data_IF_848896466024
#
_entry.id   IF_848896466024
#
_cell.length_a   1.000
_cell.length_b   1.000
_cell.length_c   1.000
_cell.angle_alpha   90.00
_cell.angle_beta   90.00
_cell.angle_gamma   90.00
#
_symmetry.space_group_name_H-M   'P 1'
#
loop_
_entity.id
_entity.type
_entity.pdbx_description
1 polymer ?
#
# COMPACT_ATOMS: atom_id res chain seq x y z
N UNK A 1 16.30 -6.20 0.16
CA UNK A 1 15.35 -7.49 0.07
C UNK A 1 14.45 -6.82 -0.96
N UNK A 2 14.02 -7.08 -1.79
CA UNK A 2 12.65 -6.42 -3.18
C UNK A 2 11.58 -7.40 -2.75
N UNK A 3 10.67 -7.04 -2.61
CA UNK A 3 9.15 -7.73 -2.63
C UNK A 3 9.26 -9.44 -2.03
N UNK A 4 9.96 -9.81 -0.32
CA UNK A 4 10.63 -10.90 0.22
C UNK A 4 9.16 -11.60 0.75
N UNK A 5 8.18 -11.17 0.60
CA UNK A 5 6.65 -11.24 1.21
C UNK A 5 5.75 -11.78 0.02
N UNK A 6 6.27 -11.76 -1.15
CA UNK A 6 5.01 -12.23 -2.10
C UNK A 6 4.89 -13.78 -2.57
N UNK A 7 5.75 -14.56 -1.79
CA UNK A 7 5.26 -16.11 -2.20
C UNK A 7 5.70 -16.42 -0.63
N UNK A 8 5.41 -16.04 0.27
CA UNK A 8 5.11 -16.48 1.74
C UNK A 8 4.05 -17.08 2.04
N UNK A 9 4.19 -17.99 2.75
CA UNK A 9 2.56 -18.49 3.76
C UNK A 9 2.79 -17.71 5.07
N UNK A 10 1.77 -17.74 5.58
CA UNK A 10 1.85 -16.88 7.02
C UNK A 10 2.90 -17.47 8.38
N UNK A 11 3.21 -18.49 8.47
CA UNK A 11 3.96 -19.25 9.10
C UNK A 11 5.68 -19.20 8.72
N UNK A 12 5.46 -18.96 7.41
CA UNK A 12 7.50 -18.67 6.66
C UNK A 12 7.38 -17.42 7.23
N UNK A 13 6.56 -15.93 6.71
CA UNK A 13 6.59 -14.91 6.91
C UNK A 13 6.78 -14.01 8.38
N UNK A 14 6.24 -14.74 9.27
CA UNK A 14 6.34 -14.75 10.60
C UNK A 14 8.09 -15.00 10.97
N UNK A 15 8.66 -16.19 10.58
CA UNK A 15 10.02 -17.00 10.51
C UNK A 15 10.16 -15.67 10.04
N UNK A 16 10.61 -15.19 8.70
CA UNK A 16 11.29 -14.29 8.47
C UNK A 16 11.62 -12.72 8.91
N UNK A 17 10.21 -12.27 9.71
CA UNK A 17 10.19 -11.37 10.82
C UNK A 17 11.22 -12.00 12.02
N UNK A 18 10.59 -13.15 12.03
CA UNK A 18 12.01 -13.03 13.38
C UNK A 18 13.51 -12.93 12.87
N UNK A 19 13.65 -13.54 11.98
CA UNK A 19 15.27 -13.65 11.70
C UNK A 19 15.36 -11.72 11.47
N UNK A 20 14.43 -11.38 10.73
CA UNK A 20 15.42 -10.21 10.45
C UNK A 20 15.13 -8.87 11.73
N UNK A 21 14.73 -8.74 12.49
CA UNK A 21 14.40 -8.55 13.90
C UNK A 21 15.75 -9.09 14.92
N UNK A 22 16.36 -10.20 14.75
CA UNK A 22 17.60 -10.74 15.25
C UNK A 22 18.71 -10.00 14.29
N UNK A 23 18.65 -9.66 13.16
CA UNK A 23 19.58 -9.62 12.16
C UNK A 23 20.55 -8.39 12.68
N UNK A 24 21.79 -8.39 13.35
CA UNK A 24 22.51 -7.03 13.74
C UNK A 24 23.21 -6.28 12.92
N UNK A 25 23.09 -6.45 11.58
CA UNK A 25 23.10 -5.62 10.84
C UNK A 25 22.09 -4.82 10.01
N UNK A 26 22.41 -4.20 9.44
CA UNK A 26 21.65 -3.05 8.66
C UNK A 26 20.98 -3.36 7.09
N UNK A 27 19.66 -4.10 6.80
CA UNK A 27 18.67 -4.39 5.78
C UNK A 27 17.52 -3.12 5.53
N UNK A 28 18.28 -3.03 4.12
CA UNK A 28 17.17 -2.21 3.12
C UNK A 28 16.16 -2.97 2.73
N UNK A 29 14.88 -2.95 3.33
CA UNK A 29 13.56 -3.84 2.24
C UNK A 29 12.78 -3.20 1.43
N UNK A 30 12.33 -3.72 0.80
CA UNK A 30 11.04 -3.06 -0.51
C UNK A 30 10.40 -3.58 -0.14
N UNK A 31 8.89 -3.64 0.64
CA UNK A 31 7.81 -4.62 0.57
C UNK A 31 6.57 -4.04 0.51
N UNK A 32 5.69 -4.39 -0.25
CA UNK A 32 4.12 -3.92 -0.33
C UNK A 32 2.56 -4.40 0.90
N UNK A 33 4.13 -5.05 1.72
CA UNK A 33 2.87 -5.60 2.92
C UNK A 33 3.12 -4.49 4.42
N UNK A 34 2.19 -3.90 4.78
CA UNK A 34 2.12 -3.13 5.76
C UNK A 34 2.03 -3.93 6.79
N UNK A 35 1.59 -5.07 7.36
CA UNK A 35 1.78 -5.35 8.76
C UNK A 35 3.55 -5.74 9.04
N UNK A 36 3.87 -6.46 7.88
CA UNK A 36 5.31 -6.99 7.91
C UNK A 36 6.62 -5.65 8.00
N UNK A 37 6.01 -4.62 7.42
CA UNK A 37 6.34 -2.89 7.42
C UNK A 37 6.47 -2.83 9.10
N UNK A 38 5.58 -2.93 9.38
CA UNK A 38 5.38 -2.04 11.42
C UNK A 38 5.80 -2.93 12.11
N UNK A 39 5.91 -4.23 11.71
CA UNK A 39 6.61 -5.17 12.40
C UNK A 39 7.87 -5.12 12.37
N UNK A 40 8.82 -5.06 11.49
CA UNK A 40 10.05 -5.27 11.08
C UNK A 40 10.76 -3.99 10.61
N UNK A 41 10.57 -2.98 10.30
CA UNK A 41 10.87 -1.63 10.11
C UNK A 41 10.87 -0.86 11.15
N UNK A 42 12.48 -0.17 11.59
CA UNK A 42 12.80 0.69 12.90
C UNK A 42 12.95 2.37 11.94
N UNK A 43 12.95 2.07 10.44
CA UNK A 43 12.81 3.50 9.82
C UNK A 43 12.20 3.23 8.68
N UNK A 44 11.49 4.05 7.86
CA UNK A 44 11.00 4.04 6.28
C UNK A 44 11.00 5.46 5.85
N UNK A 45 11.46 5.02 4.55
CA UNK A 45 12.32 5.63 3.66
C UNK A 45 11.01 6.10 2.20
N UNK A 46 10.21 7.43 2.37
CA UNK A 46 8.94 7.48 1.75
C UNK A 46 9.96 8.50 0.67
N UNK A 47 9.00 8.03 -0.36
CA UNK A 47 9.89 9.24 -1.83
C UNK A 47 8.36 10.11 -1.93
N UNK A 48 8.68 11.01 -1.83
CA UNK A 48 7.38 12.74 -1.77
C UNK A 48 8.12 13.22 -3.02
N UNK A 49 6.66 13.53 -3.93
CA UNK A 49 7.07 14.68 -4.77
C UNK A 49 6.90 15.91 -4.38
N UNK A 50 8.23 16.35 -4.94
CA UNK A 50 8.78 17.91 -4.74
C UNK A 50 8.47 18.52 -5.64
N UNK A 51 7.80 19.80 -6.23
CA UNK A 51 8.23 20.59 -7.13
C UNK A 51 9.18 21.46 -7.06
N UNK A 52 10.32 21.11 -7.60
CA UNK A 52 11.64 21.75 -7.51
C UNK A 52 11.50 22.86 -8.65
N UNK A 53 10.73 22.67 -10.00
CA UNK A 53 10.13 23.52 -10.79
C UNK A 53 8.91 23.46 -11.42
N UNK A 54 7.95 24.40 -11.93
CA UNK A 54 6.73 24.18 -12.81
C UNK A 54 6.71 22.89 -13.77
N UNK A 55 6.18 21.73 -13.38
CA UNK A 55 6.03 21.00 -14.70
C UNK A 55 7.41 20.04 -14.68
N UNK A 56 7.77 19.74 -13.79
CA UNK A 56 8.82 18.49 -13.34
C UNK A 56 8.82 18.21 -12.05
N UNK A 57 7.35 17.20 -11.78
CA UNK A 57 7.68 16.27 -10.30
C UNK A 57 9.38 15.57 -10.30
N UNK A 58 10.11 16.47 -9.24
CA UNK A 58 11.04 15.45 -8.84
C UNK A 58 11.05 15.07 -7.27
N UNK A 59 11.34 13.60 -7.30
CA UNK A 59 11.11 13.12 -6.01
C UNK A 59 12.11 13.48 -4.95
N UNK A 60 11.88 13.31 -3.97
CA UNK A 60 12.92 13.60 -2.66
C UNK A 60 12.43 11.99 -1.82
N UNK A 61 13.30 11.51 -1.22
CA UNK A 61 13.30 10.36 0.17
C UNK A 61 13.17 11.39 1.95
N UNK A 62 12.34 11.23 2.36
CA UNK A 62 12.66 11.44 3.74
C UNK A 62 12.24 10.38 4.39
N UNK A 63 12.93 10.09 5.62
CA UNK A 63 13.51 9.10 6.28
C UNK A 63 12.37 9.71 7.85
N UNK A 64 11.30 8.53 7.83
CA UNK A 64 10.29 8.49 9.20
C UNK A 64 10.98 7.45 10.08
N UNK A 65 10.80 7.56 11.30
CA UNK A 65 10.89 6.99 12.38
C UNK A 65 9.75 5.66 12.75
N UNK A 66 9.57 4.82 12.71
CA UNK A 66 8.81 3.97 13.10
C UNK A 66 8.37 3.01 11.12
N UNK A 67 7.25 2.24 11.75
CA UNK A 67 6.74 1.40 10.55
C UNK A 67 6.02 2.56 9.63
N UNK A 68 5.27 1.81 8.80
CA UNK A 68 3.94 2.04 7.70
C UNK A 68 2.83 3.15 8.35
N UNK A 69 2.48 2.35 9.66
CA UNK A 69 1.75 3.37 10.26
C UNK A 69 1.90 4.34 11.21
N UNK A 70 3.07 4.29 11.01
CA UNK A 70 3.93 5.35 11.83
C UNK A 70 4.22 6.62 10.87
N UNK A 71 4.90 6.65 9.86
CA UNK A 71 4.71 7.27 8.29
C UNK A 71 3.39 7.87 8.05
N UNK A 72 2.34 6.95 7.95
CA UNK A 72 0.85 7.50 7.66
C UNK A 72 0.42 8.93 8.96
N UNK A 73 1.00 8.82 10.03
CA UNK A 73 0.51 10.23 11.31
C UNK A 73 1.43 11.14 11.02
N UNK A 74 2.08 10.79 10.33
CA UNK A 74 3.53 12.30 10.10
C UNK A 74 3.64 12.71 8.76
N UNK A 75 2.55 11.70 7.71
CA UNK A 75 2.50 12.13 6.67
C UNK A 75 1.63 13.38 6.35
N UNK A 76 2.36 14.83 5.50
CA UNK A 76 1.63 15.87 5.89
C UNK A 76 0.61 15.83 4.69
N UNK A 77 -0.45 15.95 4.58
CA UNK A 77 -1.84 16.19 4.30
C UNK A 77 -1.16 16.99 2.72
N UNK A 78 -1.65 15.84 1.69
CA UNK A 78 -1.13 16.56 0.13
C UNK A 78 -1.75 18.38 0.34
N UNK A 79 -0.95 18.83 0.01
CA UNK A 79 -0.90 20.43 -0.45
C UNK A 79 -1.51 20.44 -1.62
N UNK A 80 -2.79 20.24 -1.62
CA UNK A 80 -3.80 21.09 -2.49
C UNK A 80 -3.65 22.54 -1.88
N UNK A 81 -3.56 22.98 -3.49
CA UNK A 81 -3.42 24.52 -4.04
C UNK A 81 -4.48 25.22 -2.77
N UNK A 82 -3.96 25.85 -1.81
CA UNK A 82 -4.62 27.52 -1.16
C UNK A 82 -6.09 27.94 -1.79
N UNK A 83 -6.90 27.27 -0.98
CA UNK A 83 -8.13 28.00 -0.73
C UNK A 83 -8.28 28.63 0.73
N UNK A 84 -8.73 30.03 0.75
CA UNK A 84 -8.23 30.67 1.89
C UNK A 84 -8.97 30.59 3.27
N UNK A 85 -8.64 30.95 4.54
CA UNK A 85 -9.29 30.21 5.70
C UNK A 85 -10.20 31.38 5.86
N UNK A 86 -11.56 31.19 6.37
CA UNK A 86 -12.84 31.82 6.89
C UNK A 86 -11.83 32.08 8.19
N UNK A 87 -12.41 33.64 9.04
CA UNK A 87 -11.74 33.99 9.68
C UNK A 87 -12.06 33.21 10.92
N UNK A 88 -10.58 33.27 11.97
CA UNK A 88 -10.46 32.17 12.98
C UNK A 88 -11.60 32.74 14.38
N UNK A 89 -12.70 31.34 14.49
CA UNK A 89 -13.48 31.43 15.34
C UNK A 89 -12.58 30.56 16.74
N UNK A 90 -12.83 31.32 17.88
CA UNK A 90 -11.80 30.48 19.22
C UNK A 90 -12.03 28.78 19.71
N UNK A 91 -10.80 28.75 20.00
CA UNK A 91 -10.33 27.21 20.53
C UNK A 91 -10.68 27.11 21.99
N UNK A 92 -12.01 26.28 21.51
CA UNK A 92 -12.43 25.26 22.85
C UNK A 92 -11.91 23.78 22.68
N UNK A 93 -11.32 23.07 23.83
CA UNK A 93 -10.77 21.86 23.64
C UNK A 93 -11.60 20.84 23.12
N UNK A 94 -12.04 20.50 22.04
CA UNK A 94 -12.73 19.31 21.70
C UNK A 94 -12.19 17.95 22.15
N UNK A 95 -12.79 17.50 23.01
CA UNK A 95 -12.81 16.34 23.34
C UNK A 95 -12.97 14.94 22.36
N UNK A 96 -12.34 14.11 22.18
CA UNK A 96 -12.45 12.85 21.42
C UNK A 96 -13.67 13.00 20.62
N UNK A 97 -14.00 12.99 20.49
CA UNK A 97 -15.33 12.58 19.27
C UNK A 97 -15.61 11.05 19.14
N UNK A 98 -16.26 10.30 19.77
CA UNK A 98 -16.81 9.25 19.52
C UNK A 98 -16.99 8.64 18.00
N UNK A 99 -15.78 7.37 18.12
CA UNK A 99 -16.38 6.65 16.47
C UNK A 99 -17.76 6.57 16.19
N UNK A 100 -17.29 7.34 14.65
CA UNK A 100 -19.21 7.17 14.04
C UNK A 100 -19.54 5.75 13.94
N UNK A 101 -21.04 5.63 14.15
CA UNK A 101 -21.56 4.43 14.43
C UNK A 101 -21.18 3.43 13.47
N UNK A 102 -20.75 2.00 13.52
CA UNK A 102 -19.96 1.19 12.25
C UNK A 102 -21.40 0.93 11.69
N UNK A 103 -21.76 1.47 10.37
CA UNK A 103 -22.55 1.10 9.53
C UNK A 103 -22.93 -0.06 8.74
N UNK A 104 -24.22 -0.76 8.92
CA UNK A 104 -24.42 -2.31 8.88
C UNK A 104 -24.13 -2.19 7.49
N UNK A 105 -23.29 -3.37 6.40
CA UNK A 105 -23.41 -3.47 5.02
C UNK A 105 -24.63 -4.00 4.96
N UNK A 106 -24.86 -3.47 3.59
CA UNK A 106 -26.26 -3.10 2.22
C UNK A 106 -25.60 -4.77 2.13
N UNK A 107 -26.84 -5.13 1.60
CA UNK A 107 -26.86 -6.52 0.64
C UNK A 107 -26.35 -6.46 -0.62
N UNK A 108 -26.03 -5.35 -1.15
CA UNK A 108 -24.53 -5.34 -2.02
C UNK A 108 -23.45 -5.45 -1.46
N UNK A 109 -23.28 -4.25 -0.37
CA UNK A 109 -22.02 -4.55 0.01
C UNK A 109 -21.03 -5.58 0.77
N UNK A 110 -22.41 -6.40 1.06
CA UNK A 110 -21.96 -7.92 1.71
C UNK A 110 -21.81 -8.90 0.46
N UNK A 111 -22.40 -8.86 -0.88
CA UNK A 111 -22.16 -9.87 -1.70
C UNK A 111 -21.02 -9.34 -2.76
N UNK A 112 -20.24 -7.83 -3.07
CA UNK A 112 -18.77 -7.42 -2.98
C UNK A 112 -17.77 -8.30 -2.23
N UNK A 113 -18.23 -7.92 -0.94
CA UNK A 113 -17.23 -8.40 0.24
C UNK A 113 -17.16 -9.97 -0.28
N UNK A 114 -17.86 -10.97 -0.45
CA UNK A 114 -18.02 -12.46 -0.56
C UNK A 114 -17.24 -12.33 -2.29
N UNK A 115 -17.14 -11.43 -2.90
CA UNK A 115 -16.52 -11.79 -4.63
C UNK A 115 -15.03 -10.87 -4.60
N UNK A 116 -14.58 -10.43 -3.33
CA UNK A 116 -13.22 -9.78 -3.80
C UNK A 116 -12.17 -10.31 -3.44
N UNK A 117 -12.15 -11.55 -2.55
CA UNK A 117 -10.92 -12.39 -2.71
C UNK A 117 -11.01 -13.15 -3.60
N UNK A 118 -11.87 -13.79 -3.92
CA UNK A 118 -11.99 -14.71 -5.34
C UNK A 118 -11.24 -13.31 -6.63
N UNK A 119 -11.78 -11.79 -6.86
CA UNK A 119 -10.95 -10.88 -7.29
C UNK A 119 -9.59 -10.33 -7.38
N UNK A 120 -9.20 -10.73 -5.94
CA UNK A 120 -7.79 -10.73 -5.37
C UNK A 120 -6.45 -11.57 -6.34
N UNK A 121 -6.94 -12.53 -5.55
CA UNK A 121 -7.06 -13.97 -6.39
C UNK A 121 -6.32 -13.87 -7.74
N UNK A 122 -7.66 -13.73 -9.06
CA UNK A 122 -7.18 -14.00 -9.79
C UNK A 122 -6.38 -12.12 -10.28
N UNK A 123 -6.31 -11.22 -9.59
CA UNK A 123 -5.14 -9.57 -10.06
C UNK A 123 -3.39 -10.63 -9.77
N UNK A 124 -3.31 -11.45 -8.51
CA UNK A 124 -2.28 -11.70 -8.10
C UNK A 124 -1.82 -12.86 -8.54
N UNK A 125 -2.82 -14.06 -9.20
CA UNK A 125 -2.21 -14.81 -10.75
C UNK A 125 -1.87 -14.05 -11.82
N UNK A 126 -2.53 -12.81 -12.34
CA UNK A 126 -2.11 -12.28 -13.56
C UNK A 126 -0.54 -11.42 -13.09
N UNK A 127 -0.29 -10.84 -12.40
CA UNK A 127 0.60 -10.39 -11.26
C UNK A 127 1.93 -10.98 -11.92
N UNK A 128 1.95 -12.59 -11.24
CA UNK A 128 2.68 -13.56 -10.92
C UNK A 128 2.67 -14.14 -12.21
N UNK A 129 1.74 -14.07 -13.17
CA UNK A 129 1.88 -14.71 -14.63
C UNK A 129 2.82 -13.31 -15.80
N UNK A 130 2.75 -12.49 -14.91
CA UNK A 130 3.73 -11.48 -15.94
C UNK A 130 4.68 -11.19 -15.33
N UNK A 131 4.89 -11.61 -14.47
CA UNK A 131 6.19 -11.81 -13.39
C UNK A 131 7.62 -13.09 -13.83
N UNK A 132 6.50 -13.57 -14.11
CA UNK A 132 7.28 -15.20 -14.55
C UNK A 132 7.72 -15.34 -16.00
N UNK A 133 6.70 -14.38 -16.96
CA UNK A 133 6.84 -14.20 -18.18
C UNK A 133 8.34 -13.10 -18.35
N UNK A 134 8.28 -12.05 -17.22
CA UNK A 134 9.77 -10.96 -17.45
C UNK A 134 10.88 -12.14 -16.83
N UNK A 135 11.00 -13.36 -15.99
CA UNK A 135 11.75 -13.84 -15.85
C UNK A 135 12.45 -14.60 -17.01
N UNK A 136 11.90 -14.74 -17.53
CA UNK A 136 12.57 -15.64 -19.31
C UNK A 136 13.72 -14.98 -19.94
N UNK A 137 14.46 -16.05 -20.52
CA UNK A 137 15.52 -15.13 -21.13
C UNK A 137 15.14 -14.49 -22.43
N UNK A 138 14.22 -14.64 -22.83
CA UNK A 138 13.80 -14.04 -24.58
C UNK A 138 12.68 -12.93 -23.93
N UNK A 139 12.59 -12.65 -22.73
CA UNK A 139 11.08 -11.67 -22.94
C UNK A 139 11.77 -9.98 -23.02
N UNK A 140 13.33 -9.66 -22.65
CA UNK A 140 13.88 -8.30 -23.06
C UNK A 140 14.08 -8.50 -24.26
N UNK A 141 14.38 -9.59 -25.09
CA UNK A 141 14.69 -9.07 -26.55
C UNK A 141 12.84 -8.94 -27.42
N UNK A 142 12.08 -8.74 -26.73
CA UNK A 142 10.62 -8.73 -27.42
C UNK A 142 10.91 -7.45 -27.85
N UNK A 143 9.96 -7.01 -28.75
CA UNK A 143 9.76 -5.53 -29.06
C UNK A 143 9.05 -4.52 -28.01
N UNK A 144 9.55 -3.63 -27.83
CA UNK A 144 9.26 -2.27 -27.27
C UNK A 144 7.71 -2.15 -26.74
N UNK A 145 7.17 -2.38 -27.90
CA UNK A 145 5.82 -2.02 -27.67
C UNK A 145 5.10 -3.28 -27.32
N UNK A 146 5.52 -4.12 -26.97
CA UNK A 146 4.77 -5.58 -26.23
C UNK A 146 5.86 -4.81 -24.78
N UNK A 147 6.95 -4.95 -24.56
CA UNK A 147 7.13 -4.60 -23.50
C UNK A 147 6.48 -3.06 -22.68
N UNK A 148 5.95 -2.50 -23.10
CA UNK A 148 5.22 -1.34 -23.11
C UNK A 148 3.58 -1.17 -22.72
N UNK A 149 3.59 -2.42 -23.37
CA UNK A 149 1.98 -2.93 -22.89
C UNK A 149 2.12 -3.94 -21.71
N UNK A 150 2.63 -4.85 -21.49
CA UNK A 150 2.65 -5.71 -20.20
C UNK A 150 3.42 -4.87 -19.06
N UNK A 151 3.99 -3.81 -19.11
CA UNK A 151 4.39 -2.70 -18.05
C UNK A 151 3.03 -2.69 -17.99
N UNK A 152 2.40 -2.02 -18.90
CA UNK A 152 1.01 -0.88 -18.36
C UNK A 152 -0.16 -1.76 -17.87
N UNK A 153 0.06 -3.13 -18.33
CA UNK A 153 -0.90 -4.13 -17.82
C UNK A 153 -0.48 -4.63 -16.48
N UNK A 154 1.16 -4.46 -15.86
CA UNK A 154 1.55 -4.62 -15.02
C UNK A 154 1.23 -3.85 -13.99
N UNK A 155 1.20 -2.60 -14.09
CA UNK A 155 0.82 -1.48 -13.01
C UNK A 155 -0.30 -1.26 -12.76
N UNK A 156 -1.43 -1.66 -13.68
CA UNK A 156 -2.83 -1.71 -14.01
C UNK A 156 -3.21 -2.81 -12.54
N UNK A 157 -2.71 -3.93 -13.21
CA UNK A 157 -3.27 -5.23 -12.04
C UNK A 157 -2.96 -4.53 -10.62
N UNK A 158 -1.70 -4.09 -10.25
CA UNK A 158 -0.87 -4.10 -9.01
C UNK A 158 -1.85 -2.55 -8.38
N UNK A 159 -2.26 -2.06 -9.27
CA UNK A 159 -3.13 -0.71 -8.75
C UNK A 159 -4.82 -1.36 -8.13
N UNK A 160 -5.21 -2.28 -8.78
CA UNK A 160 -6.36 -2.68 -8.99
C UNK A 160 -6.22 -3.95 -7.32
N UNK A 161 -5.12 -4.61 -7.48
CA UNK A 161 -4.94 -5.40 -6.43
C UNK A 161 -5.12 -4.40 -4.80
N UNK A 162 -4.27 -3.35 -4.71
CA UNK A 162 -4.53 -2.60 -3.49
C UNK A 162 -5.59 -1.31 -3.88
N UNK A 163 -6.13 -1.27 -4.67
CA UNK A 163 -7.53 -0.74 -4.53
C UNK A 163 -8.87 -1.98 -4.08
N UNK A 164 -8.60 -3.50 -4.55
CA UNK A 164 -9.18 -4.50 -3.96
C UNK A 164 -9.38 -5.10 -2.55
N UNK A 165 -7.68 -4.84 -2.13
CA UNK A 165 -7.79 -4.61 -0.34
C UNK A 165 -8.24 -3.99 -0.28
N UNK A 166 -7.93 -2.73 0.14
CA UNK A 166 -8.63 -1.30 0.24
C UNK A 166 -10.09 -1.25 0.38
N UNK A 167 -10.51 -1.88 -0.42
CA UNK A 167 -12.03 -1.62 -0.73
C UNK A 167 -12.56 -2.93 0.56
N UNK A 168 -11.86 -4.20 0.60
CA UNK A 168 -12.12 -5.80 1.31
C UNK A 168 -11.95 -4.78 3.09
N UNK A 169 -10.99 -4.35 2.99
CA UNK A 169 -10.45 -4.20 4.51
C UNK A 169 -11.69 -3.37 5.06
N UNK A 170 -12.01 -2.20 4.29
CA UNK A 170 -12.92 -1.12 4.46
C UNK A 170 -14.30 -1.54 4.62
N UNK A 171 -15.16 -2.70 4.00
CA UNK A 171 -16.21 -3.74 4.05
C UNK A 171 -15.93 -4.66 4.98
N UNK A 172 -15.01 -5.16 5.32
CA UNK A 172 -15.06 -6.31 6.83
C UNK A 172 -14.98 -5.15 8.37
N UNK A 173 -14.43 -4.29 8.19
CA UNK A 173 -14.50 -3.15 9.32
C UNK A 173 -15.67 -2.42 9.53
N UNK A 174 -16.64 -2.62 8.54
CA UNK A 174 -18.07 -2.33 8.64
C UNK A 174 -19.19 -3.50 8.90
N UNK A 175 -18.27 -4.75 8.87
CA UNK A 175 -18.99 -6.15 8.70
C UNK A 175 -19.58 -6.28 10.35
N UNK A 176 -20.73 -6.60 10.56
CA UNK A 176 -20.93 -7.16 12.22
C UNK A 176 -19.72 -8.29 12.37
N UNK A 177 -18.79 -8.20 13.40
CA UNK A 177 -17.79 -9.60 14.05
C UNK A 177 -19.01 -10.08 14.92
N UNK A 178 -19.23 -11.24 14.58
CA UNK A 178 -20.07 -11.84 15.79
C UNK A 178 -19.48 -13.17 16.61
#
# INVERSE_FOLDING_TARGET
>A
LDEPTNDLDAETLELLEERLMEYTGTVIVVSHDRAFLDNVATSLLAFEPQEARPGRPTHVVREYVGGYSDWLRQRPPPVEATAEPPPRSQMEPAAASPAAPRRKLSYKEQQELAALPGLIERLEAEIAGIHAEMATEGYYRRAGDVLAADKTRLDEAERRLAEGYARWEMLEGNAPHS
#
